data_IF_454120752256
#
_entry.id   IF_454120752256
#
_cell.length_a   1.000
_cell.length_b   1.000
_cell.length_c   1.000
_cell.angle_alpha   90.00
_cell.angle_beta   90.00
_cell.angle_gamma   90.00
#
_symmetry.space_group_name_H-M   'P 1'
#
loop_
_entity.id
_entity.type
_entity.pdbx_description
1 polymer ?
#
# COMPACT_ATOMS: atom_id res chain seq x y z
N UNK A 1 -12.48 31.10 9.92
CA UNK A 1 -13.04 31.26 8.49
C UNK A 1 -12.74 29.60 7.94
N UNK A 2 -14.77 29.19 8.14
CA UNK A 2 -14.74 27.80 7.25
C UNK A 2 -13.76 27.94 5.77
N UNK A 3 -12.65 27.99 5.74
CA UNK A 3 -12.80 28.17 4.09
C UNK A 3 -13.37 26.21 3.80
N UNK A 4 -14.66 26.31 3.20
CA UNK A 4 -14.51 24.79 2.64
C UNK A 4 -13.67 23.94 1.42
N UNK A 5 -13.28 23.34 2.33
CA UNK A 5 -12.55 22.32 0.78
C UNK A 5 -13.32 22.27 -0.31
N UNK A 6 -12.36 21.98 -1.84
CA UNK A 6 -13.62 22.07 -2.94
C UNK A 6 -14.36 20.19 -2.63
N UNK A 7 -15.52 20.44 -3.33
CA UNK A 7 -16.41 19.69 -3.38
C UNK A 7 -16.07 18.42 -3.47
N UNK A 8 -14.99 17.97 -4.01
CA UNK A 8 -14.36 16.81 -4.66
C UNK A 8 -13.43 15.98 -3.53
N UNK A 9 -13.34 16.52 -2.10
CA UNK A 9 -12.54 15.98 -0.88
C UNK A 9 -13.66 15.54 0.09
N UNK A 10 -13.12 13.90 0.64
CA UNK A 10 -13.54 13.71 1.54
C UNK A 10 -13.03 13.76 3.14
N UNK A 11 -13.53 13.80 3.71
CA UNK A 11 -12.88 14.13 5.42
C UNK A 11 -12.49 12.29 5.71
N UNK A 12 -11.69 11.88 6.71
CA UNK A 12 -10.95 10.48 6.71
C UNK A 12 -10.82 10.97 8.58
N UNK A 13 -11.00 10.13 9.02
CA UNK A 13 -11.11 10.19 10.22
C UNK A 13 -9.86 9.03 10.65
N UNK A 14 -8.74 9.36 10.68
CA UNK A 14 -7.42 8.38 10.42
C UNK A 14 -7.06 7.34 11.59
N UNK A 15 -6.61 5.83 11.40
CA UNK A 15 -6.19 5.31 12.85
C UNK A 15 -5.96 6.20 14.07
N UNK A 16 -4.74 6.49 13.70
CA UNK A 16 -3.83 7.57 14.43
C UNK A 16 -4.16 8.47 15.39
N UNK A 17 -6.01 8.38 14.49
CA UNK A 17 -7.00 9.19 15.77
C UNK A 17 -7.10 11.18 15.05
N UNK A 18 -6.13 11.25 13.92
CA UNK A 18 -6.44 12.64 13.10
C UNK A 18 -7.30 12.50 12.16
N UNK A 19 -7.63 13.73 12.03
CA UNK A 19 -8.45 14.28 10.95
C UNK A 19 -8.08 14.75 9.28
N UNK A 20 -7.88 13.86 8.41
CA UNK A 20 -7.35 14.22 7.10
C UNK A 20 -8.29 14.52 5.95
N UNK A 21 -8.20 15.55 4.57
CA UNK A 21 -8.87 15.60 3.57
C UNK A 21 -8.19 14.66 2.85
N UNK A 22 -8.88 13.73 1.87
CA UNK A 22 -8.82 13.33 0.84
C UNK A 22 -9.19 13.21 -0.56
N UNK A 23 -8.75 13.46 -1.62
CA UNK A 23 -9.50 13.82 -3.00
C UNK A 23 -9.12 12.28 -3.61
N UNK A 24 -10.16 11.76 -4.50
CA UNK A 24 -9.60 10.05 -4.85
C UNK A 24 -10.07 10.30 -6.30
N UNK A 25 -9.52 11.50 -6.86
CA UNK A 25 -9.24 12.03 -8.11
C UNK A 25 -7.90 12.42 -8.40
N UNK A 26 -7.22 13.04 -7.34
CA UNK A 26 -6.20 13.11 -7.53
C UNK A 26 -5.13 12.41 -6.66
N UNK A 27 -5.74 11.64 -6.04
CA UNK A 27 -4.94 11.19 -4.42
C UNK A 27 -4.18 11.77 -3.88
N UNK A 28 -4.95 12.93 -3.76
CA UNK A 28 -3.88 13.88 -2.50
C UNK A 28 -4.50 13.91 -1.75
N UNK A 29 -3.62 14.07 -0.59
CA UNK A 29 -4.29 13.83 1.14
C UNK A 29 -3.86 15.48 1.67
N UNK A 30 -4.58 16.53 2.30
CA UNK A 30 -4.45 17.41 2.79
C UNK A 30 -4.83 17.54 4.57
N UNK A 31 -4.21 18.06 5.56
CA UNK A 31 -4.97 18.55 6.55
C UNK A 31 -5.84 19.67 6.99
N UNK A 32 -7.23 19.18 7.35
CA UNK A 32 -7.78 20.48 7.64
C UNK A 32 -8.02 21.79 7.02
N UNK A 33 -6.60 22.25 7.24
CA UNK A 33 -6.00 23.69 6.87
C UNK A 33 -5.55 23.77 5.47
N UNK A 34 -5.27 22.69 4.63
CA UNK A 34 -4.94 22.58 3.13
C UNK A 34 -3.56 22.37 2.62
N UNK A 35 -3.31 22.14 4.28
CA UNK A 35 -1.68 21.58 3.85
C UNK A 35 -1.20 20.19 3.23
N UNK A 36 -0.76 20.19 1.88
CA UNK A 36 -0.52 18.92 1.65
C UNK A 36 0.73 18.04 2.27
N UNK A 37 -0.22 16.79 2.64
CA UNK A 37 0.78 15.52 3.37
C UNK A 37 1.09 14.25 2.20
N UNK A 38 2.67 14.26 2.88
CA UNK A 38 3.29 13.56 1.56
C UNK A 38 2.84 11.72 2.17
N UNK A 39 2.67 11.27 1.19
CA UNK A 39 1.93 9.51 1.17
C UNK A 39 2.99 8.37 0.90
N UNK A 40 2.60 7.54 1.63
CA UNK A 40 4.08 6.31 1.71
C UNK A 40 4.12 6.43 0.43
N UNK A 41 3.91 5.68 -0.95
CA UNK A 41 4.05 5.50 -1.90
C UNK A 41 4.98 6.88 -2.67
N UNK A 42 4.27 7.87 -2.08
CA UNK A 42 5.20 9.47 -2.91
C UNK A 42 6.73 9.04 -2.24
N UNK A 43 6.83 9.11 -0.95
CA UNK A 43 8.31 8.80 -0.56
C UNK A 43 8.90 7.76 -0.80
N UNK A 44 8.11 6.50 -1.15
CA UNK A 44 9.22 5.63 -1.17
C UNK A 44 9.43 5.40 -2.80
N UNK A 45 8.88 6.32 -3.61
CA UNK A 45 9.10 6.22 -4.99
C UNK A 45 9.95 7.31 -4.96
N UNK A 46 10.44 8.47 -4.17
CA UNK A 46 11.45 9.23 -3.43
C UNK A 46 13.01 8.94 -3.59
N UNK A 47 12.54 7.63 -3.22
CA UNK A 47 13.56 7.08 -3.19
C UNK A 47 15.00 5.97 -4.05
N UNK A 48 13.72 6.16 -5.48
CA UNK A 48 14.07 4.97 -6.57
C UNK A 48 14.78 6.21 -7.45
N UNK A 49 15.75 5.27 -8.41
CA UNK A 49 15.48 6.05 -9.41
C UNK A 49 14.79 6.06 -10.57
N UNK A 50 14.19 7.00 -11.36
CA UNK A 50 13.40 7.05 -12.07
C UNK A 50 13.94 6.42 -13.86
N UNK A 51 12.73 5.00 -14.22
CA UNK A 51 12.92 4.86 -15.24
C UNK A 51 12.59 5.60 -16.81
N UNK A 52 13.90 5.80 -17.20
CA UNK A 52 14.37 6.01 -18.40
C UNK A 52 13.34 5.67 -19.19
N UNK A 53 12.11 5.49 -19.98
CA UNK A 53 11.36 5.05 -20.88
C UNK A 53 11.84 5.20 -22.06
N UNK A 54 12.44 6.45 -22.33
CA UNK A 54 12.50 7.13 -23.72
C UNK A 54 14.13 6.28 -24.27
N UNK A 55 14.58 6.64 -23.26
CA UNK A 55 16.32 5.53 -23.91
C UNK A 55 16.06 3.85 -23.67
N UNK A 56 15.42 3.19 -23.09
CA UNK A 56 15.55 1.95 -22.68
C UNK A 56 14.67 1.64 -24.03
N UNK A 57 13.24 2.16 -23.82
CA UNK A 57 12.61 2.02 -25.30
C UNK A 57 12.73 1.94 -26.45
N UNK A 58 14.01 2.53 -26.43
CA UNK A 58 14.64 2.92 -28.60
C UNK A 58 15.58 1.76 -28.07
N UNK A 59 16.50 1.31 -27.49
CA UNK A 59 17.53 0.30 -27.25
C UNK A 59 16.74 -0.88 -27.82
N UNK A 60 15.18 -1.75 -26.47
CA UNK A 60 14.75 -2.64 -27.11
C UNK A 60 13.69 -2.83 -28.29
N UNK A 61 13.46 -1.41 -29.10
CA UNK A 61 12.71 -1.09 -30.15
C UNK A 61 13.69 -1.77 -31.39
N UNK A 62 14.91 -0.94 -31.18
CA UNK A 62 16.46 -1.43 -32.07
C UNK A 62 16.24 -2.92 -31.90
N UNK A 63 16.62 -3.56 -31.34
CA UNK A 63 17.51 -5.17 -30.44
C UNK A 63 16.17 -6.27 -31.38
N UNK A 64 15.27 -5.94 -31.22
CA UNK A 64 13.79 -6.79 -31.56
C UNK A 64 13.66 -6.79 -32.88
N UNK A 65 13.74 -5.26 -33.35
CA UNK A 65 13.20 -4.72 -34.93
C UNK A 65 11.86 -4.52 -34.65
N UNK A 66 11.45 -4.28 -34.02
CA UNK A 66 10.27 -3.36 -33.38
C UNK A 66 10.01 -1.68 -32.99
N UNK A 67 8.56 -1.41 -33.81
CA UNK A 67 8.82 0.67 -33.13
C UNK A 67 9.04 0.62 -31.70
N UNK A 68 9.28 1.73 -31.29
CA UNK A 68 9.30 2.55 -29.89
C UNK A 68 7.69 2.41 -29.08
N UNK A 69 7.28 2.62 -30.14
CA UNK A 69 5.36 2.86 -29.75
C UNK A 69 4.96 1.63 -29.44
N UNK A 70 5.29 0.70 -30.41
CA UNK A 70 4.85 -1.13 -29.93
C UNK A 70 5.68 -1.16 -28.10
N UNK A 71 6.96 -0.95 -28.14
CA UNK A 71 7.31 -1.21 -27.14
C UNK A 71 7.17 -0.48 -25.61
N UNK A 72 6.16 0.64 -26.10
CA UNK A 72 5.90 1.62 -25.06
C UNK A 72 4.65 0.69 -24.84
N UNK A 73 3.86 0.52 -25.67
CA UNK A 73 2.12 -0.28 -25.76
C UNK A 73 2.53 -1.38 -24.92
N UNK A 74 3.22 -2.29 -24.78
CA UNK A 74 3.43 -3.50 -24.52
C UNK A 74 3.63 -3.39 -23.42
N UNK A 75 4.36 -2.47 -22.73
CA UNK A 75 5.29 -1.86 -21.04
C UNK A 75 3.83 -1.37 -20.36
N UNK A 76 3.12 -0.61 -21.34
CA UNK A 76 2.00 0.44 -20.17
C UNK A 76 0.86 -0.99 -20.01
N UNK A 77 0.81 -1.75 -21.24
CA UNK A 77 -0.31 -2.94 -21.12
C UNK A 77 -0.03 -4.11 -19.97
N UNK A 78 1.42 -4.30 -19.77
CA UNK A 78 1.49 -5.38 -18.68
C UNK A 78 1.56 -4.44 -17.32
N UNK A 79 2.14 -3.52 -17.37
CA UNK A 79 2.06 -2.37 -16.32
C UNK A 79 0.49 -2.29 -15.81
N UNK A 80 -0.64 -2.34 -16.54
CA UNK A 80 -1.64 -1.81 -16.29
C UNK A 80 -2.26 -3.61 -16.22
N UNK A 81 -2.30 -4.99 -16.39
CA UNK A 81 -2.58 -6.30 -16.23
C UNK A 81 -1.93 -6.24 -14.29
N UNK A 82 -0.40 -6.34 -14.20
CA UNK A 82 -0.26 -6.08 -13.42
C UNK A 82 -0.63 -5.48 -11.97
N UNK A 83 -0.59 -4.18 -11.80
CA UNK A 83 -1.55 -3.14 -11.45
C UNK A 83 -2.86 -3.54 -10.80
N UNK A 84 -3.71 -3.93 -12.05
CA UNK A 84 -4.76 -4.47 -11.40
C UNK A 84 -5.21 -5.88 -11.48
N UNK A 85 -4.01 -6.55 -11.34
CA UNK A 85 -4.03 -7.64 -10.71
C UNK A 85 -3.69 -7.78 -9.05
N UNK A 86 -2.57 -6.84 -8.64
CA UNK A 86 -1.97 -6.65 -7.36
C UNK A 86 -3.45 -6.08 -6.86
N UNK A 87 -4.24 -5.09 -6.89
CA UNK A 87 -5.24 -4.17 -6.82
C UNK A 87 -6.93 -5.35 -6.19
N UNK A 88 -6.46 -6.49 -7.47
CA UNK A 88 -7.81 -7.56 -7.17
C UNK A 88 -7.26 -8.59 -5.72
N UNK A 89 -5.77 -8.64 -5.73
CA UNK A 89 -5.23 -9.30 -4.78
C UNK A 89 -5.69 -8.73 -3.50
N UNK A 90 -5.18 -7.36 -3.38
CA UNK A 90 -5.51 -6.60 -2.04
C UNK A 90 -6.93 -6.35 -1.49
N UNK A 91 -8.42 -6.04 -2.60
CA UNK A 91 -9.59 -6.25 -1.94
C UNK A 91 -10.09 -7.68 -2.28
N UNK A 92 -9.64 -8.85 -2.77
CA UNK A 92 -9.49 -10.10 -1.62
C UNK A 92 -9.26 -9.97 -0.79
N UNK A 93 -8.18 -9.78 -0.13
CA UNK A 93 -7.18 -9.51 1.02
C UNK A 93 -8.29 -9.13 2.39
N UNK A 94 -8.64 -7.81 1.90
CA UNK A 94 -9.99 -6.54 2.39
C UNK A 94 -11.19 -7.28 2.60
N UNK A 95 -11.68 -7.88 1.69
CA UNK A 95 -13.15 -8.52 1.51
C UNK A 95 -13.13 -10.02 2.68
N UNK A 96 -12.12 -10.36 2.47
CA UNK A 96 -12.29 -11.86 3.70
C UNK A 96 -11.88 -11.08 5.22
N UNK A 97 -10.94 -10.24 5.31
CA UNK A 97 -11.18 -9.44 6.83
C UNK A 97 -11.79 -8.68 7.29
N UNK A 98 -12.61 -8.26 6.47
CA UNK A 98 -14.10 -6.91 6.77
C UNK A 98 -15.01 -8.33 7.17
N UNK A 99 -15.29 -9.24 6.63
CA UNK A 99 -16.25 -10.02 6.18
C UNK A 99 -16.53 -11.06 6.62
N UNK A 100 -15.07 -12.08 7.00
CA UNK A 100 -15.36 -13.40 7.20
C UNK A 100 -16.23 -13.57 8.57
N UNK A 101 -16.33 -13.21 9.64
CA UNK A 101 -17.61 -13.07 10.59
C UNK A 101 -18.92 -13.25 10.17
N UNK A 102 -19.03 -12.46 9.12
CA UNK A 102 -20.60 -12.08 8.93
C UNK A 102 -21.47 -13.53 8.82
N UNK A 103 -20.81 -14.55 8.69
CA UNK A 103 -21.86 -16.12 8.68
C UNK A 103 -23.05 -15.88 7.44
N UNK A 104 -22.22 -15.81 6.47
CA UNK A 104 -22.64 -15.76 5.35
C UNK A 104 -23.00 -17.63 4.23
N UNK A 105 -24.17 -17.99 4.39
CA UNK A 105 -24.35 -19.53 3.74
C UNK A 105 -23.44 -19.85 2.64
N UNK A 106 -23.48 -18.62 1.81
CA UNK A 106 -22.64 -18.52 0.34
C UNK A 106 -21.69 -17.91 -0.07
N UNK A 107 -20.48 -18.02 1.37
CA UNK A 107 -19.28 -17.66 1.89
C UNK A 107 -18.92 -16.13 0.55
N UNK A 108 -19.91 -15.08 0.71
CA UNK A 108 -20.01 -13.83 -0.24
C UNK A 108 -18.72 -12.98 0.44
N UNK A 109 -17.63 -13.60 1.47
CA UNK A 109 -16.45 -12.53 2.14
C UNK A 109 -15.00 -13.21 1.27
N UNK A 110 -15.42 -14.45 0.55
CA UNK A 110 -14.35 -14.83 -0.38
C UNK A 110 -14.62 -14.75 -2.02
N UNK A 111 -13.53 -14.44 -2.71
CA UNK A 111 -13.36 -14.01 -4.11
C UNK A 111 -13.70 -15.05 -5.06
N UNK A 112 -14.93 -14.88 -5.95
CA UNK A 112 -15.23 -16.06 -6.91
C UNK A 112 -13.96 -16.45 -7.61
N UNK A 113 -13.05 -15.66 -8.42
CA UNK A 113 -11.82 -15.96 -9.05
C UNK A 113 -11.08 -17.23 -8.42
N UNK A 114 -10.89 -18.57 -9.01
CA UNK A 114 -10.18 -19.23 -8.16
C UNK A 114 -8.85 -19.24 -7.57
N UNK A 115 -7.69 -18.45 -8.42
CA UNK A 115 -6.50 -18.43 -7.53
C UNK A 115 -6.41 -17.04 -6.59
N UNK A 116 -7.64 -16.33 -7.01
CA UNK A 116 -7.34 -15.26 -5.31
C UNK A 116 -8.27 -15.93 -4.33
N UNK A 117 -9.26 -16.85 -4.56
CA UNK A 117 -9.85 -18.01 -3.53
C UNK A 117 -8.65 -18.55 -2.75
N UNK A 118 -7.67 -18.89 -3.41
CA UNK A 118 -6.60 -19.69 -2.90
C UNK A 118 -5.63 -18.98 -2.50
N UNK A 119 -5.36 -18.18 -2.47
CA UNK A 119 -4.41 -16.55 -2.29
C UNK A 119 -5.17 -16.91 -0.82
N UNK A 120 -6.36 -15.96 -0.83
CA UNK A 120 -7.45 -16.14 0.72
C UNK A 120 -7.26 -16.92 1.52
N UNK A 121 -7.74 -18.40 0.87
CA UNK A 121 -8.07 -19.50 1.81
C UNK A 121 -6.60 -19.76 2.29
N UNK A 122 -5.35 -19.86 1.79
CA UNK A 122 -4.01 -20.48 1.80
C UNK A 122 -3.15 -19.36 3.20
N UNK A 123 -3.98 -18.40 3.10
CA UNK A 123 -2.89 -17.40 3.97
C UNK A 123 -2.56 -17.27 5.21
N UNK A 124 -1.43 -17.66 5.36
CA UNK A 124 -0.80 -18.16 6.92
C UNK A 124 -1.57 -17.79 8.09
N UNK A 125 -2.14 -16.06 7.93
CA UNK A 125 -2.67 -15.39 8.82
C UNK A 125 -3.93 -15.03 8.87
N UNK A 126 -4.61 -16.13 7.85
CA UNK A 126 -6.34 -15.73 7.57
C UNK A 126 -7.10 -15.80 8.63
N UNK A 127 -6.30 -16.26 9.87
CA UNK A 127 -7.41 -16.58 10.81
C UNK A 127 -6.74 -15.31 12.18
N UNK A 128 -5.72 -14.69 11.73
CA UNK A 128 -5.32 -13.13 13.14
C UNK A 128 -6.53 -12.22 12.65
N UNK A 129 -5.78 -11.38 13.99
CA UNK A 129 -6.53 -9.65 13.80
C UNK A 129 -5.97 -9.32 13.21
N UNK A 130 -6.62 -9.08 11.80
CA UNK A 130 -6.21 -7.79 10.92
C UNK A 130 -7.10 -6.95 10.66
N UNK A 131 -6.59 -5.52 10.53
CA UNK A 131 -7.12 -4.41 9.95
C UNK A 131 -7.11 -3.98 8.76
N UNK A 132 -7.65 -4.07 7.75
CA UNK A 132 -7.28 -4.12 6.20
C UNK A 132 -7.28 -2.39 5.79
N UNK A 133 -6.43 -2.15 4.99
CA UNK A 133 -6.66 -0.77 4.33
C UNK A 133 -6.88 0.84 5.36
N UNK A 134 -6.22 0.74 6.05
CA UNK A 134 -6.03 1.58 7.36
C UNK A 134 -5.64 2.85 7.05
N UNK A 135 -5.95 3.77 6.91
CA UNK A 135 -5.46 5.02 7.15
C UNK A 135 -4.78 5.84 8.42
N UNK A 136 -3.29 5.86 7.92
CA UNK A 136 -2.42 6.35 9.27
C UNK A 136 -2.26 7.67 8.79
N UNK A 137 -1.66 8.61 9.87
CA UNK A 137 -1.13 10.35 9.33
C UNK A 137 -0.60 10.20 11.02
N UNK A 138 0.26 11.36 10.50
CA UNK A 138 1.45 12.22 11.73
C UNK A 138 1.16 13.56 11.20
N UNK A 139 -0.08 14.47 11.08
CA UNK A 139 -0.09 15.79 10.48
C UNK A 139 1.20 16.52 11.14
N UNK A 140 1.64 16.29 12.18
CA UNK A 140 2.53 17.02 12.83
C UNK A 140 3.96 16.99 11.82
N UNK A 141 3.98 16.00 11.67
CA UNK A 141 5.30 15.11 10.85
C UNK A 141 5.03 15.81 9.21
N UNK A 142 4.11 15.69 8.97
CA UNK A 142 3.57 16.01 7.17
C UNK A 142 3.41 14.75 6.69
N UNK A 143 2.63 13.64 7.16
CA UNK A 143 2.82 12.16 6.70
C UNK A 143 1.51 11.60 6.54
N UNK A 144 1.25 10.88 5.95
CA UNK A 144 -0.15 9.87 5.99
C UNK A 144 0.16 8.86 4.99
N UNK A 145 -1.11 8.26 5.04
CA UNK A 145 -0.58 6.17 4.46
C UNK A 145 -2.02 5.54 4.30
N UNK A 146 -2.04 4.72 3.74
CA UNK A 146 -3.19 3.51 3.67
C UNK A 146 -2.12 2.22 3.64
N UNK A 147 -2.37 1.59 5.04
CA UNK A 147 -1.84 0.89 4.79
C UNK A 147 -2.34 -0.26 4.51
N UNK A 148 -1.98 -1.56 4.33
CA UNK A 148 -2.65 -2.46 3.43
C UNK A 148 -3.15 -3.24 4.58
N UNK A 149 -2.52 -4.10 5.50
CA UNK A 149 -3.07 -4.39 6.63
C UNK A 149 -2.44 -3.93 8.12
N UNK A 150 -3.31 -3.74 9.08
CA UNK A 150 -2.27 -4.15 10.56
C UNK A 150 -2.78 -5.61 11.43
N UNK A 151 -1.79 -6.23 11.51
CA UNK A 151 -1.56 -7.03 12.20
C UNK A 151 -1.75 -6.67 14.03
N UNK A 152 -2.59 -7.56 14.90
CA UNK A 152 -2.53 -6.92 16.19
C UNK A 152 -2.07 -7.90 16.69
N UNK A 153 -0.28 -8.07 16.56
CA UNK A 153 0.05 -9.34 16.93
C UNK A 153 -0.25 -10.08 18.62
N UNK A 154 -0.99 -9.09 19.35
CA UNK A 154 -1.53 -9.40 20.48
C UNK A 154 -2.86 -8.48 21.61
N UNK A 155 -3.49 -8.50 19.77
CA UNK A 155 -4.93 -8.35 20.33
C UNK A 155 -5.17 -7.35 19.99
N UNK A 156 -6.53 -6.50 19.95
CA UNK A 156 -6.92 -5.28 19.36
C UNK A 156 -6.79 -4.11 20.42
N UNK A 157 -6.84 -4.35 21.86
CA UNK A 157 -6.48 -3.48 22.80
C UNK A 157 -5.12 -3.34 23.11
N UNK A 158 -3.84 -3.87 22.28
CA UNK A 158 -2.37 -3.68 22.59
C UNK A 158 -2.13 -3.04 21.37
N UNK A 159 -1.21 -1.75 22.04
CA UNK A 159 -1.03 -0.78 21.02
C UNK A 159 0.98 -2.05 20.32
N UNK A 160 0.70 -2.74 19.58
CA UNK A 160 1.48 -3.54 19.23
C UNK A 160 1.06 -4.47 17.78
N UNK A 161 1.44 -3.59 16.82
CA UNK A 161 1.01 -3.82 15.58
C UNK A 161 2.21 -4.42 14.58
N UNK A 162 1.81 -5.47 13.30
CA UNK A 162 3.18 -5.37 12.51
C UNK A 162 2.04 -4.95 11.36
N UNK A 163 3.28 -4.51 10.47
CA UNK A 163 2.79 -3.62 9.30
C UNK A 163 2.68 -4.98 8.28
N UNK A 164 1.93 -5.23 7.42
CA UNK A 164 1.72 -6.17 6.26
C UNK A 164 1.45 -5.99 5.35
N UNK A 165 2.34 -5.78 4.19
CA UNK A 165 2.39 -5.05 2.64
C UNK A 165 2.09 -6.34 1.87
N UNK A 166 0.95 -6.71 0.70
CA UNK A 166 0.41 -7.85 -0.05
C UNK A 166 1.04 -7.32 -1.09
N UNK A 167 1.53 -8.34 -1.65
CA UNK A 167 2.33 -8.07 -3.17
C UNK A 167 1.78 -9.62 -3.90
N UNK A 168 1.97 -9.57 -5.02
CA UNK A 168 2.10 -10.52 -6.71
C UNK A 168 3.29 -10.55 -7.46
N UNK A 169 4.22 -9.58 -6.99
CA UNK A 169 5.14 -9.83 -7.74
C UNK A 169 6.49 -11.23 -8.40
N UNK A 170 6.41 -11.03 -9.61
CA UNK A 170 7.30 -12.66 -10.08
C UNK A 170 8.37 -12.76 -9.46
N UNK A 171 8.64 -11.21 -9.14
CA UNK A 171 10.16 -11.63 -8.24
C UNK A 171 10.07 -10.38 -7.60
N UNK A 172 9.38 -10.51 -6.01
CA UNK A 172 9.58 -9.26 -5.32
C UNK A 172 10.80 -8.92 -5.36
N UNK A 173 12.06 -9.22 -4.95
CA UNK A 173 13.46 -9.69 -4.69
C UNK A 173 13.46 -7.95 -5.40
N UNK A 174 13.27 -7.56 -6.41
CA UNK A 174 13.78 -6.38 -6.99
C UNK A 174 12.70 -5.20 -6.80
N UNK A 175 11.90 -5.56 -5.88
CA UNK A 175 10.92 -3.98 -4.92
C UNK A 175 11.01 -3.90 -3.98
N UNK A 176 12.06 -5.03 -3.31
CA UNK A 176 12.17 -5.04 -1.87
C UNK A 176 12.39 -4.13 -1.12
N UNK A 177 13.39 -3.24 -1.55
CA UNK A 177 13.82 -1.97 -0.83
C UNK A 177 12.73 -0.58 -1.30
N UNK A 178 12.27 -0.55 -2.44
CA UNK A 178 10.98 0.35 -2.16
C UNK A 178 10.22 -0.19 -1.13
N UNK A 179 9.34 -1.35 -1.39
CA UNK A 179 8.58 -1.45 -0.27
C UNK A 179 8.88 -1.46 1.45
N UNK A 180 10.82 -1.90 1.68
CA UNK A 180 11.11 -1.72 2.72
C UNK A 180 10.98 -0.31 2.94
N UNK A 181 11.08 1.17 2.57
CA UNK A 181 10.65 2.40 2.62
C UNK A 181 9.58 2.59 2.71
N UNK A 182 8.84 2.25 2.24
CA UNK A 182 6.85 2.68 1.94
C UNK A 182 6.48 1.93 3.86
N UNK A 183 7.06 0.66 4.32
CA UNK A 183 6.64 0.48 5.57
C UNK A 183 7.20 1.39 6.47
N UNK A 184 8.44 1.32 6.51
CA UNK A 184 9.07 1.98 7.22
C UNK A 184 8.70 3.64 7.28
N UNK A 185 8.07 3.77 6.41
CA UNK A 185 7.62 5.28 6.27
C UNK A 185 6.16 4.99 7.22
N UNK A 186 5.43 4.09 6.88
CA UNK A 186 3.75 4.39 8.03
C UNK A 186 4.71 3.77 9.47
N UNK A 187 5.68 2.93 9.39
CA UNK A 187 5.99 2.73 10.95
C UNK A 187 6.41 3.95 11.83
N UNK A 188 7.10 5.06 11.21
CA UNK A 188 7.23 6.57 11.76
C UNK A 188 6.18 6.88 12.17
N UNK A 189 5.30 6.63 11.47
CA UNK A 189 3.40 7.42 11.49
C UNK A 189 2.72 6.64 13.11
N UNK A 190 2.97 5.32 13.22
CA UNK A 190 2.45 4.54 13.94
C UNK A 190 3.30 5.40 15.10
N UNK A 191 4.66 4.60 15.00
CA UNK A 191 5.52 5.20 16.65
C UNK A 191 4.95 6.46 17.44
N UNK A 192 5.15 7.72 16.11
CA UNK A 192 4.49 8.88 16.89
C UNK A 192 3.77 9.04 17.48
N UNK A 193 2.68 8.29 17.11
CA UNK A 193 1.45 8.28 17.92
C UNK A 193 1.53 6.58 19.10
N UNK A 194 2.70 6.46 19.65
CA UNK A 194 2.53 5.40 20.98
C UNK A 194 2.15 3.88 20.40
N UNK A 195 2.42 3.93 19.09
CA UNK A 195 1.80 2.10 18.53
C UNK A 195 3.09 1.97 18.04
N UNK A 196 3.78 0.53 18.68
CA UNK A 196 5.04 -0.08 19.54
C UNK A 196 4.83 -1.14 17.88
N UNK A 197 6.06 -1.09 16.28
CA UNK A 197 5.68 -2.45 15.41
C UNK A 197 7.21 -2.95 15.85
N UNK A 198 6.96 -3.80 16.20
CA UNK A 198 7.75 -4.71 16.27
C UNK A 198 8.19 -5.76 15.14
N UNK A 199 7.80 -5.56 13.55
CA UNK A 199 7.87 -6.14 12.69
C UNK A 199 7.09 -5.55 11.74
N UNK A 200 7.64 -5.92 9.93
CA UNK A 200 7.46 -5.58 8.99
C UNK A 200 7.24 -6.41 8.15
N UNK A 201 6.39 -6.66 7.30
CA UNK A 201 6.40 -7.99 6.12
C UNK A 201 5.66 -8.03 5.49
N UNK A 202 6.28 -8.17 4.34
CA UNK A 202 5.62 -8.38 2.99
C UNK A 202 5.55 -9.75 2.46
N UNK A 203 4.15 -9.74 2.13
CA UNK A 203 3.97 -11.27 1.82
C UNK A 203 3.47 -11.24 0.46
N UNK A 204 4.10 -11.96 -0.26
CA UNK A 204 3.92 -12.26 -1.66
C UNK A 204 3.61 -13.05 -2.33
N UNK A 205 2.89 -13.27 -3.14
CA UNK A 205 1.67 -14.32 -3.68
C UNK A 205 1.73 -14.58 -5.25
N UNK A 206 2.45 -15.77 -5.74
CA UNK A 206 2.34 -16.17 -7.10
C UNK A 206 1.94 -18.06 -7.41
N UNK A 207 2.51 -18.61 -6.16
CA UNK A 207 1.50 -19.72 -6.40
C UNK A 207 1.52 -20.33 -4.83
N UNK A 208 2.50 -20.14 -4.23
CA UNK A 208 1.99 -19.79 -2.60
C UNK A 208 2.81 -18.39 -1.93
N UNK A 209 2.58 -18.39 -0.49
CA UNK A 209 2.79 -17.45 -0.01
C UNK A 209 4.37 -17.19 0.41
N UNK A 210 4.94 -16.45 0.31
CA UNK A 210 6.46 -16.08 0.65
C UNK A 210 6.48 -15.40 1.70
N UNK A 211 6.84 -15.31 2.75
CA UNK A 211 7.15 -14.08 4.01
C UNK A 211 8.60 -13.76 3.45
N UNK A 212 8.83 -12.25 3.39
CA UNK A 212 9.92 -11.23 3.91
C UNK A 212 9.78 -10.22 4.24
N UNK A 213 10.20 -10.50 5.39
CA UNK A 213 10.60 -9.38 6.72
C UNK A 213 11.64 -8.33 6.38
N UNK A 214 11.36 -6.99 6.49
CA UNK A 214 12.18 -6.26 6.20
C UNK A 214 12.36 -5.31 7.86
N UNK A 215 13.80 -5.07 7.25
CA UNK A 215 14.03 -4.10 8.74
C UNK A 215 14.29 -2.99 8.89
N UNK A 216 14.27 -2.12 10.22
CA UNK A 216 13.88 -0.88 10.56
C UNK A 216 15.13 0.10 10.24
N UNK A 217 14.27 1.06 9.17
CA UNK A 217 15.67 1.93 8.44
C UNK A 217 14.99 3.34 8.93
N UNK A 218 16.11 4.30 8.93
CA UNK A 218 15.55 5.88 8.72
C UNK A 218 14.65 6.18 8.05
N UNK A 219 13.65 6.71 8.24
CA UNK A 219 12.85 7.74 7.30
C UNK A 219 13.13 9.38 7.22
N UNK A 220 13.87 9.58 5.87
CA UNK A 220 13.99 10.78 5.91
C UNK A 220 12.87 12.18 5.97
N UNK A 221 13.59 12.80 6.67
CA UNK A 221 12.77 13.95 6.86
C UNK A 221 12.20 14.82 5.59
N UNK A 222 10.71 15.14 5.78
CA UNK A 222 10.52 16.11 4.49
C UNK A 222 11.14 17.20 4.05
N UNK A 223 11.80 17.12 3.70
CA UNK A 223 12.56 18.96 3.57
C UNK A 223 11.46 19.95 3.59
N UNK A 224 10.15 19.98 2.75
CA UNK A 224 9.51 20.35 1.99
C UNK A 224 8.57 21.40 2.53
N UNK A 225 8.41 21.39 3.87
CA UNK A 225 7.69 22.39 5.01
C UNK A 225 8.39 23.19 5.62
N UNK A 226 9.13 24.21 4.24
CA UNK A 226 9.33 25.95 5.21
C UNK A 226 8.81 26.46 3.71
#
# INVERSE_FOLDING_TARGET
MNEQHPDDFQELKTFTGETVWYNPVTHVYTTVDGVKLVSGSEYAESMSAPFDVEMLSGRVARKYGVTVENVRAMWEMNGLISRTFGNALHYSMEQWFRHRDCGTAKEYHLPKPLYLREAVLSFPHKGAVILPEVVVSDVAGGRVGRVDALHFIKGLHENVVEIVDFKSDNDVKKNLEKHQHQLNFYRVILEAKGISVPRMVIWNYVKEWTEHEVSKIAVKESTDGK
#
